data_IF_522247039926
#
_entry.id   IF_522247039926
#
_cell.length_a   1.000
_cell.length_b   1.000
_cell.length_c   1.000
_cell.angle_alpha   90.00
_cell.angle_beta   90.00
_cell.angle_gamma   90.00
#
_symmetry.space_group_name_H-M   'P 1'
#
loop_
_entity.id
_entity.type
_entity.pdbx_description
1 polymer ?
#
# COMPACT_ATOMS: atom_id res chain seq x y z
N UNK A 1 -13.09 9.56 0.60
CA UNK A 1 -13.59 11.11 -0.06
C UNK A 1 -14.70 10.19 -1.14
N UNK A 2 -16.10 10.81 -1.65
CA UNK A 2 -16.78 10.54 -2.45
C UNK A 2 -16.39 11.28 -3.81
N UNK A 3 -15.18 10.61 -4.65
CA UNK A 3 -14.75 11.59 -5.57
C UNK A 3 -16.32 11.70 -6.57
N UNK A 4 -16.53 12.77 -6.80
CA UNK A 4 -17.92 12.86 -7.64
C UNK A 4 -17.66 12.37 -9.03
N UNK A 5 -18.79 12.24 -9.52
CA UNK A 5 -19.03 10.84 -10.86
C UNK A 5 -17.24 11.18 -11.71
N UNK A 6 -16.68 9.97 -12.72
CA UNK A 6 -15.47 10.28 -12.89
C UNK A 6 -15.19 11.13 -14.40
N UNK A 7 -14.10 11.87 -14.48
CA UNK A 7 -14.22 12.33 -15.45
C UNK A 7 -14.10 11.82 -16.58
N UNK A 8 -14.06 10.39 -16.78
CA UNK A 8 -13.64 9.47 -17.61
C UNK A 8 -14.24 8.09 -17.48
N UNK A 9 -15.12 7.14 -17.92
CA UNK A 9 -15.07 5.65 -17.58
C UNK A 9 -14.74 4.98 -18.66
N UNK A 10 -13.92 3.72 -18.64
CA UNK A 10 -13.48 2.90 -19.29
C UNK A 10 -14.03 1.45 -19.67
N UNK A 11 -14.51 0.84 -20.43
CA UNK A 11 -15.38 -0.45 -20.65
C UNK A 11 -14.31 -1.08 -19.65
N UNK A 12 -15.06 -1.94 -18.72
CA UNK A 12 -13.91 -3.26 -17.90
C UNK A 12 -14.87 -4.52 -18.16
N UNK A 13 -16.00 -4.55 -18.08
CA UNK A 13 -16.62 -6.04 -18.67
C UNK A 13 -17.98 -6.03 -19.00
N UNK A 14 -17.93 -7.33 -19.99
CA UNK A 14 -19.57 -7.86 -20.24
C UNK A 14 -20.46 -8.39 -18.79
N UNK A 15 -21.52 -8.23 -19.13
CA UNK A 15 -22.35 -9.09 -18.18
C UNK A 15 -22.84 -10.25 -18.62
N UNK A 16 -23.16 -11.32 -17.90
CA UNK A 16 -22.83 -12.42 -18.29
C UNK A 16 -24.32 -12.96 -17.93
N UNK A 17 -24.72 -13.32 -16.57
CA UNK A 17 -25.79 -13.98 -15.65
C UNK A 17 -25.73 -12.77 -13.97
N UNK A 18 -27.17 -12.88 -13.66
CA UNK A 18 -27.46 -12.40 -12.29
C UNK A 18 -27.45 -13.78 -11.39
N UNK A 19 -26.40 -13.38 -10.42
CA UNK A 19 -26.37 -14.57 -8.88
C UNK A 19 -26.79 -14.05 -7.55
N UNK A 20 -28.26 -14.20 -7.35
CA UNK A 20 -28.30 -14.00 -5.80
C UNK A 20 -28.64 -12.00 -5.69
N UNK A 21 -29.05 -11.81 -6.51
CA UNK A 21 -28.93 -10.44 -6.93
C UNK A 21 -27.97 -9.30 -7.05
N UNK A 22 -26.53 -10.01 -7.52
CA UNK A 22 -25.50 -9.30 -7.83
C UNK A 22 -25.51 -9.71 -9.71
N UNK A 23 -24.70 -8.99 -10.40
CA UNK A 23 -24.23 -9.15 -11.79
C UNK A 23 -22.55 -9.96 -11.70
N UNK A 24 -22.64 -11.33 -12.45
CA UNK A 24 -21.94 -11.55 -12.72
C UNK A 24 -21.21 -11.36 -13.89
N UNK A 25 -19.88 -10.73 -14.48
CA UNK A 25 -19.35 -10.32 -15.27
C UNK A 25 -17.88 -10.88 -16.05
N UNK A 26 -17.74 -10.93 -16.76
CA UNK A 26 -16.61 -11.07 -17.70
C UNK A 26 -15.84 -10.11 -17.77
N UNK A 27 -14.40 -10.11 -17.31
CA UNK A 27 -13.38 -9.18 -16.91
C UNK A 27 -12.89 -8.95 -18.73
N UNK A 28 -12.93 -8.26 -19.59
CA UNK A 28 -12.81 -7.69 -20.75
C UNK A 28 -11.35 -6.86 -20.54
N UNK A 29 -11.03 -6.79 -19.82
CA UNK A 29 -9.82 -5.30 -19.60
C UNK A 29 -8.50 -6.10 -19.23
N UNK A 30 -7.24 -5.63 -19.72
CA UNK A 30 -5.99 -6.19 -19.23
C UNK A 30 -5.66 -6.32 -17.63
N UNK A 31 -6.34 -4.87 -17.28
CA UNK A 31 -6.35 -4.52 -15.69
C UNK A 31 -6.99 -4.93 -14.91
N UNK A 32 -6.59 -5.53 -13.49
CA UNK A 32 -7.95 -5.92 -12.84
C UNK A 32 -8.74 -5.01 -11.96
N UNK A 33 -9.70 -4.84 -11.53
CA UNK A 33 -10.35 -3.49 -11.33
C UNK A 33 -10.24 -3.97 -9.29
N UNK A 34 -10.04 -2.82 -8.80
CA UNK A 34 -10.29 -2.62 -7.40
C UNK A 34 -11.52 -3.23 -6.74
N UNK A 35 -10.71 -4.01 -5.47
CA UNK A 35 -12.32 -4.20 -4.65
C UNK A 35 -13.23 -2.99 -4.36
N UNK A 36 -14.58 -2.75 -4.17
CA UNK A 36 -15.45 -1.97 -3.99
C UNK A 36 -14.62 -0.82 -4.81
N UNK A 37 -14.43 -1.23 -6.24
CA UNK A 37 -14.36 0.06 -7.46
C UNK A 37 -16.16 0.45 -7.43
N UNK A 38 -16.60 1.58 -7.90
CA UNK A 38 -17.80 1.81 -8.24
C UNK A 38 -17.72 1.02 -9.76
N UNK A 39 -19.33 0.75 -10.42
CA UNK A 39 -18.92 -0.10 -11.10
C UNK A 39 -20.30 1.04 -12.36
N UNK A 40 -20.08 1.58 -13.34
CA UNK A 40 -20.85 2.47 -14.04
C UNK A 40 -21.46 1.77 -15.20
N UNK A 41 -22.64 2.69 -15.81
CA UNK A 41 -23.00 2.20 -17.58
C UNK A 41 -21.84 3.43 -18.41
N UNK A 42 -22.49 3.52 -19.59
CA UNK A 42 -21.34 4.08 -20.49
C UNK A 42 -21.73 5.62 -20.12
N UNK A 43 -23.10 6.22 -19.96
CA UNK A 43 -23.76 7.28 -19.46
C UNK A 43 -23.13 7.94 -18.20
N UNK A 44 -22.20 7.04 -17.61
CA UNK A 44 -21.58 7.61 -15.97
C UNK A 44 -22.41 7.48 -14.92
N UNK A 45 -23.95 6.51 -14.76
CA UNK A 45 -24.52 6.35 -14.26
C UNK A 45 -24.00 5.34 -13.51
N UNK A 46 -23.69 5.66 -11.91
CA UNK A 46 -23.04 3.86 -10.89
C UNK A 46 -24.24 2.94 -10.85
N UNK A 47 -24.13 2.36 -11.02
CA UNK A 47 -25.39 1.17 -10.75
C UNK A 47 -24.55 -0.19 -9.61
N UNK A 48 -23.34 0.16 -9.36
CA UNK A 48 -22.73 -0.47 -8.06
C UNK A 48 -21.55 -0.51 -7.72
N UNK A 49 -20.77 -1.63 -7.49
CA UNK A 49 -19.65 -1.64 -6.88
C UNK A 49 -19.34 -3.64 -7.13
N UNK A 50 -17.63 -3.08 -6.83
CA UNK A 50 -17.05 -4.78 -7.61
C UNK A 50 -17.04 -5.38 -5.86
N UNK A 51 -17.27 -6.76 -5.78
CA UNK A 51 -17.11 -7.67 -4.44
C UNK A 51 -16.51 -8.28 -4.68
N UNK A 52 -16.54 -9.65 -5.65
CA UNK A 52 -15.78 -10.85 -5.56
C UNK A 52 -14.52 -10.63 -6.77
N UNK A 53 -13.59 -10.98 -7.41
CA UNK A 53 -12.96 -11.48 -8.31
C UNK A 53 -12.11 -12.60 -7.85
N UNK A 54 -12.89 -13.60 -9.21
CA UNK A 54 -12.82 -14.85 -9.34
C UNK A 54 -12.37 -15.37 -10.72
N UNK A 55 -12.14 -16.58 -11.04
CA UNK A 55 -11.88 -17.19 -12.05
C UNK A 55 -10.05 -17.26 -12.14
N UNK A 56 -9.79 -18.03 -13.22
CA UNK A 56 -8.03 -18.04 -14.08
C UNK A 56 -8.05 -16.81 -14.20
N UNK A 57 -6.64 -16.30 -14.47
CA UNK A 57 -5.91 -15.22 -14.74
C UNK A 57 -5.83 -15.07 -16.28
N UNK A 58 -6.36 -15.85 -17.30
CA UNK A 58 -6.83 -15.70 -18.69
C UNK A 58 -8.08 -15.29 -18.71
N UNK A 59 -9.18 -16.11 -17.77
CA UNK A 59 -10.46 -15.36 -17.97
C UNK A 59 -11.21 -15.01 -16.40
N UNK A 60 -10.83 -14.17 -16.17
CA UNK A 60 -10.85 -13.49 -14.89
C UNK A 60 -12.84 -13.03 -14.96
N UNK A 61 -13.10 -13.26 -14.12
CA UNK A 61 -14.71 -12.61 -13.51
C UNK A 61 -14.94 -11.60 -12.16
N UNK A 62 -15.81 -10.85 -12.18
CA UNK A 62 -16.22 -10.35 -10.91
C UNK A 62 -17.55 -10.67 -10.83
N UNK A 63 -17.52 -10.10 -9.47
CA UNK A 63 -19.22 -9.85 -9.35
C UNK A 63 -19.38 -8.14 -8.89
N UNK A 64 -20.68 -7.85 -9.24
CA UNK A 64 -20.76 -6.91 -8.96
C UNK A 64 -22.19 -6.56 -8.26
N UNK A 65 -22.14 -6.05 -6.75
CA UNK A 65 -22.59 -5.83 -5.50
C UNK A 65 -23.70 -3.95 -5.96
N UNK A 66 -24.69 -5.21 -6.47
CA UNK A 66 -25.87 -3.76 -7.63
C UNK A 66 -26.22 -2.58 -6.15
N UNK A 67 -26.47 -1.75 -6.58
CA UNK A 67 -27.34 -0.21 -5.94
C UNK A 67 -28.57 -0.76 -5.23
N UNK A 68 -29.23 -0.20 -4.49
CA UNK A 68 -30.31 -0.17 -4.62
C UNK A 68 -31.41 0.44 -5.37
N UNK A 69 -32.13 -0.40 -5.64
CA UNK A 69 -33.21 0.26 -7.01
C UNK A 69 -32.92 -0.45 -8.34
N UNK A 70 -31.15 -0.68 -8.57
CA UNK A 70 -30.73 -1.50 -9.62
C UNK A 70 -30.90 -2.96 -9.75
N UNK A 71 -31.36 -3.61 -10.64
CA UNK A 71 -31.74 -4.83 -10.55
C UNK A 71 -30.55 -5.55 -11.47
N UNK A 72 -30.14 -6.42 -11.34
CA UNK A 72 -29.37 -7.60 -12.01
C UNK A 72 -29.57 -8.06 -12.98
N UNK A 73 -30.88 -8.73 -13.17
CA UNK A 73 -31.76 -9.49 -14.25
C UNK A 73 -32.18 -8.36 -15.44
N UNK A 74 -31.91 -7.15 -14.93
CA UNK A 74 -32.79 -6.20 -15.67
C UNK A 74 -31.31 -6.35 -17.12
N UNK A 75 -30.34 -6.81 -16.69
CA UNK A 75 -29.56 -6.85 -18.07
C UNK A 75 -29.43 -7.94 -18.30
N UNK A 76 -29.13 -8.04 -20.05
CA UNK A 76 -28.38 -8.70 -21.07
C UNK A 76 -27.16 -9.67 -21.32
N UNK A 77 -27.12 -10.45 -21.33
CA UNK A 77 -25.67 -11.31 -21.76
C UNK A 77 -25.03 -10.20 -22.85
N UNK A 78 -23.52 -9.81 -22.58
CA UNK A 78 -23.03 -8.79 -23.51
C UNK A 78 -22.83 -7.03 -22.92
N UNK A 79 -24.24 -7.23 -22.10
CA UNK A 79 -24.07 -5.57 -21.68
C UNK A 79 -22.81 -4.62 -20.99
N UNK A 80 -22.39 -3.75 -21.13
CA UNK A 80 -20.88 -3.37 -21.08
C UNK A 80 -21.17 -2.28 -19.75
N UNK A 81 -19.98 -2.94 -18.36
CA UNK A 81 -19.51 -1.98 -17.68
C UNK A 81 -18.46 -1.12 -17.96
N UNK A 82 -18.88 -0.23 -17.30
CA UNK A 82 -17.48 0.30 -17.25
C UNK A 82 -17.19 0.91 -15.61
N UNK A 83 -15.51 1.27 -15.81
CA UNK A 83 -15.28 1.56 -14.30
C UNK A 83 -13.96 2.96 -14.68
N UNK A 84 -13.79 3.63 -13.88
CA UNK A 84 -12.97 4.54 -13.43
C UNK A 84 -11.44 4.25 -13.77
N UNK A 85 -10.66 4.33 -14.88
CA UNK A 85 -9.17 4.00 -15.12
C UNK A 85 -8.36 4.16 -14.20
N UNK A 86 -8.64 5.23 -13.05
CA UNK A 86 -7.87 5.00 -12.03
C UNK A 86 -8.14 3.91 -10.78
N UNK A 87 -9.43 3.19 -10.56
CA UNK A 87 -9.67 2.17 -10.24
C UNK A 87 -9.79 1.09 -11.19
N UNK A 88 -8.26 0.59 -11.72
CA UNK A 88 -7.42 -0.70 -12.16
C UNK A 88 -5.73 -1.00 -11.95
N UNK A 89 -5.93 -2.31 -11.44
CA UNK A 89 -4.58 -2.53 -11.12
C UNK A 89 -3.80 -3.05 -12.40
N UNK A 90 -2.80 -3.03 -12.35
CA UNK A 90 -2.07 -4.26 -13.36
C UNK A 90 -2.03 -5.31 -13.25
N UNK A 91 -1.90 -6.27 -14.32
CA UNK A 91 -2.27 -7.90 -14.17
C UNK A 91 -0.96 -8.10 -12.99
N UNK A 92 0.11 -7.43 -13.26
CA UNK A 92 1.64 -7.96 -12.85
C UNK A 92 1.89 -8.00 -11.58
N UNK A 93 0.69 -7.11 -10.78
CA UNK A 93 0.63 -7.07 -8.73
C UNK A 93 0.04 -8.68 -8.64
N UNK A 94 -0.36 -9.16 -9.39
CA UNK A 94 -0.92 -10.64 -9.01
C UNK A 94 -0.30 -12.01 -9.69
N UNK A 95 0.75 -11.12 -10.18
CA UNK A 95 2.11 -12.71 -11.12
C UNK A 95 3.34 -12.85 -9.38
N UNK A 96 3.84 -14.01 -9.76
CA UNK A 96 5.17 -13.74 -9.07
C UNK A 96 6.42 -12.69 -9.41
N UNK A 97 6.31 -11.75 -8.33
CA UNK A 97 7.65 -10.94 -9.03
C UNK A 97 8.84 -11.60 -9.40
N UNK A 98 9.74 -11.09 -10.41
CA UNK A 98 10.97 -11.75 -10.44
C UNK A 98 11.80 -11.65 -9.18
N UNK A 99 12.83 -12.47 -8.80
CA UNK A 99 14.04 -12.24 -7.72
C UNK A 99 14.44 -11.12 -7.55
N UNK A 100 14.39 -10.35 -6.55
CA UNK A 100 14.99 -8.97 -6.63
C UNK A 100 14.15 -8.02 -7.17
N UNK A 101 13.12 -7.34 -7.46
CA UNK A 101 12.21 -5.99 -7.56
C UNK A 101 11.44 -6.09 -6.39
N UNK A 102 11.73 -5.12 -4.99
CA UNK A 102 11.52 -4.78 -4.35
C UNK A 102 10.74 -3.67 -4.99
N UNK A 103 9.40 -3.75 -4.53
CA UNK A 103 8.43 -2.83 -4.99
C UNK A 103 8.72 -1.35 -5.10
N UNK A 104 8.60 -0.65 -5.70
CA UNK A 104 9.51 0.56 -6.55
C UNK A 104 7.97 1.62 -5.54
N UNK A 105 8.07 1.97 -4.25
CA UNK A 105 6.78 2.11 -4.24
C UNK A 105 7.42 3.00 -2.38
N UNK A 106 7.90 3.69 -2.42
CA UNK A 106 8.83 4.25 -1.18
C UNK A 106 9.68 5.34 -1.30
N UNK A 107 9.48 5.93 -2.30
CA UNK A 107 10.86 6.90 -2.01
C UNK A 107 10.57 8.11 -0.75
N UNK A 108 11.27 7.17 0.31
CA UNK A 108 10.89 8.01 1.61
C UNK A 108 12.76 8.36 1.94
N UNK A 109 13.48 9.75 1.29
CA UNK A 109 14.79 9.62 2.09
C UNK A 109 14.36 10.36 3.24
N UNK A 110 15.81 9.95 4.20
CA UNK A 110 15.89 9.97 5.39
C UNK A 110 16.86 8.82 5.74
N UNK A 111 17.87 9.32 5.87
CA UNK A 111 19.09 8.94 6.89
C UNK A 111 19.34 7.78 7.48
N UNK A 112 20.30 7.16 6.64
CA UNK A 112 21.10 5.89 7.44
C UNK A 112 22.89 6.59 7.00
N UNK A 113 23.17 7.59 8.32
CA UNK A 113 24.48 8.28 7.33
C UNK A 113 25.59 7.12 7.91
N UNK A 114 26.66 7.10 6.59
CA UNK A 114 27.69 6.27 7.04
C UNK A 114 28.19 6.26 8.34
N UNK A 115 28.63 5.12 8.89
CA UNK A 115 29.24 4.49 9.94
C UNK A 115 30.78 4.21 9.13
N UNK A 116 31.30 5.06 8.07
CA UNK A 116 32.94 4.62 8.01
C UNK A 116 33.24 4.61 9.30
N UNK A 117 33.86 3.77 10.05
CA UNK A 117 34.33 3.74 11.09
C UNK A 117 35.08 2.05 10.93
N UNK A 118 36.99 2.75 9.77
CA UNK A 118 37.85 1.87 9.76
C UNK A 118 38.98 2.89 9.49
N UNK A 119 39.86 2.88 10.86
CA UNK A 119 41.22 2.67 10.21
C UNK A 119 41.94 3.92 10.04
N UNK A 120 42.60 4.58 10.52
CA UNK A 120 44.09 4.96 10.71
C UNK A 120 44.56 6.06 9.80
N UNK A 121 45.79 6.86 10.77
CA UNK A 121 47.04 7.73 10.47
C UNK A 121 46.48 9.19 10.16
N UNK A 122 47.37 9.36 11.01
CA UNK A 122 48.13 11.44 11.11
C UNK A 122 47.83 11.80 11.93
N UNK A 123 48.81 11.72 12.99
CA UNK A 123 49.90 12.74 12.48
C UNK A 123 49.75 14.28 12.88
N UNK A 124 50.25 14.88 14.28
CA UNK A 124 50.81 15.75 14.40
C UNK A 124 50.29 17.19 14.10
N UNK A 125 49.62 18.16 15.32
CA UNK A 125 50.34 19.35 16.03
C UNK A 125 49.57 19.96 16.69
N UNK A 126 50.21 20.93 17.23
CA UNK A 126 49.67 21.86 18.28
C UNK A 126 48.46 21.46 19.59
N UNK A 127 48.42 22.29 20.57
CA UNK A 127 49.84 23.13 21.51
C UNK A 127 49.28 23.72 22.42
N UNK A 128 50.12 23.79 23.66
CA UNK A 128 49.73 24.62 24.58
C UNK A 128 49.70 23.81 26.21
N UNK A 129 51.12 23.83 26.68
CA UNK A 129 51.54 24.00 28.03
C UNK A 129 51.46 22.75 28.97
N UNK A 130 51.86 22.32 29.67
CA UNK A 130 51.76 21.70 31.03
C UNK A 130 52.74 22.35 32.30
N UNK A 131 51.98 22.29 33.72
CA UNK A 131 52.49 22.17 35.02
C UNK A 131 50.75 22.50 35.83
N UNK A 132 50.36 21.57 36.64
CA UNK A 132 51.14 20.71 38.14
C UNK A 132 51.56 21.30 39.00
N UNK A 133 50.94 21.11 39.77
CA UNK A 133 50.77 21.25 41.55
C UNK A 133 49.47 20.60 42.52
N UNK A 134 50.09 19.37 42.95
CA UNK A 134 49.41 18.95 43.74
C UNK A 134 49.16 19.43 45.33
N UNK A 135 49.08 18.51 46.43
CA UNK A 135 48.75 16.91 46.69
C UNK A 135 47.70 16.83 47.80
N UNK A 136 47.83 15.31 48.42
CA UNK A 136 46.67 15.16 48.93
C UNK A 136 45.89 15.29 50.02
N UNK A 137 44.69 14.41 50.74
CA UNK A 137 44.36 14.34 52.00
C UNK A 137 42.95 13.52 51.54
N UNK A 138 42.87 12.80 52.13
CA UNK A 138 42.87 11.87 53.23
C UNK A 138 41.08 11.82 54.08
N UNK A 139 40.84 11.06 54.61
CA UNK A 139 39.72 10.68 55.27
C UNK A 139 38.72 9.20 55.34
N UNK A 140 39.25 8.95 55.52
CA UNK A 140 38.47 7.99 55.55
C UNK A 140 37.27 8.01 56.87
N UNK A 141 36.09 7.41 57.04
CA UNK A 141 35.05 7.39 58.38
C UNK A 141 34.13 6.89 57.47
N UNK A 142 33.19 5.96 57.62
CA UNK A 142 32.67 5.31 58.83
C UNK A 142 31.04 4.68 59.31
N UNK A 143 30.48 3.70 58.95
CA UNK A 143 29.29 3.09 59.45
C UNK A 143 28.07 4.00 59.60
N UNK A 144 27.11 2.83 59.48
CA UNK A 144 26.12 2.39 60.00
C UNK A 144 24.79 3.46 60.30
N UNK A 145 23.67 2.89 59.57
CA UNK A 145 22.34 2.83 59.67
C UNK A 145 21.46 1.96 59.04
N UNK A 146 21.31 0.84 59.67
CA UNK A 146 20.35 -0.06 61.06
C UNK A 146 19.13 0.60 59.96
N UNK A 147 18.19 -0.04 59.90
CA UNK A 147 17.38 -0.99 59.75
C UNK A 147 16.45 -1.43 60.52
N UNK A 148 15.02 -1.72 59.79
CA UNK A 148 13.62 -2.49 60.06
C UNK A 148 12.85 -1.50 60.98
N UNK A 149 11.28 -2.17 60.54
CA UNK A 149 10.11 -1.60 60.59
C UNK A 149 9.15 -1.26 59.61
#
# INVERSE_FOLDING_TARGET
>A
RDEGPPAEVVEVSTFLHACEGDAVTKLTNEKVPYFNAPIYLQNKTQIGKVDEIFGPINESYFSVKMFEGVIATSYNEGDKFFIDPMKLLPLSRFLPQPKGSTPRGGGRGGRGGGRGGFGGRGGFRGRGAPRGRGPPRGGGRGFRGRGRF
#
